data_IF_306525068843
#
_entry.id   IF_306525068843
#
_cell.length_a   1.000
_cell.length_b   1.000
_cell.length_c   1.000
_cell.angle_alpha   90.00
_cell.angle_beta   90.00
_cell.angle_gamma   90.00
#
_symmetry.space_group_name_H-M   'P 1'
#
loop_
_entity.id
_entity.type
_entity.pdbx_description
1 polymer ?
#
# COMPACT_ATOMS: atom_id res chain seq x y z
N UNK A 1 -57.62 18.71 -0.34
CA UNK A 1 -57.33 17.68 -1.06
C UNK A 1 -56.03 17.24 -0.61
N UNK A 2 -55.60 16.04 -0.43
CA UNK A 2 -54.01 15.50 -0.03
C UNK A 2 -53.49 15.30 -1.60
N UNK A 3 -52.59 15.38 -2.10
CA UNK A 3 -52.02 15.31 -3.62
C UNK A 3 -51.24 14.14 -2.99
N UNK A 4 -51.54 12.79 -3.62
CA UNK A 4 -50.57 11.66 -3.49
C UNK A 4 -49.06 11.74 -4.43
N UNK A 5 -47.78 12.24 -4.51
CA UNK A 5 -47.30 12.61 -5.04
C UNK A 5 -46.07 12.01 -5.56
N UNK A 6 -46.36 10.47 -4.61
CA UNK A 6 -45.16 9.21 -4.06
C UNK A 6 -45.64 8.26 -5.56
N UNK A 7 -47.14 7.83 -6.26
CA UNK A 7 -47.12 7.35 -6.97
C UNK A 7 -46.78 7.52 -8.54
N UNK A 8 -46.19 9.22 -8.74
CA UNK A 8 -45.39 9.69 -9.70
C UNK A 8 -44.41 9.24 -9.79
N UNK A 9 -43.47 9.02 -8.35
CA UNK A 9 -42.50 8.97 -8.64
C UNK A 9 -41.01 7.72 -9.22
N UNK A 10 -40.38 7.49 -9.96
CA UNK A 10 -39.74 6.47 -10.41
C UNK A 10 -39.23 5.78 -9.34
N UNK A 11 -38.61 6.10 -8.14
CA UNK A 11 -38.06 5.11 -7.15
C UNK A 11 -39.09 4.43 -6.21
N UNK A 12 -40.54 4.91 -6.11
CA UNK A 12 -41.95 4.50 -5.57
C UNK A 12 -41.19 3.12 -5.11
N UNK A 13 -41.25 2.09 -4.49
CA UNK A 13 -41.11 0.76 -4.43
C UNK A 13 -42.63 0.13 -4.73
N UNK A 14 -43.48 0.99 -4.47
CA UNK A 14 -44.86 0.45 -4.66
C UNK A 14 -45.46 0.51 -6.04
N UNK A 15 -44.66 1.47 -7.09
CA UNK A 15 -45.29 1.12 -8.52
C UNK A 15 -45.25 0.20 -9.08
N UNK A 16 -46.16 -0.61 -9.69
CA UNK A 16 -46.33 -1.62 -10.86
C UNK A 16 -45.00 -2.24 -11.13
N UNK A 17 -44.60 -1.29 -12.11
CA UNK A 17 -43.62 -1.42 -13.16
C UNK A 17 -42.08 -1.38 -12.21
N UNK A 18 -42.19 -1.22 -10.81
CA UNK A 18 -41.43 -1.41 -10.26
C UNK A 18 -41.23 -2.71 -8.87
N UNK A 19 -41.78 -3.25 -8.86
CA UNK A 19 -42.52 -4.56 -8.17
C UNK A 19 -42.59 -5.36 -9.52
N UNK A 20 -42.34 -4.92 -10.60
CA UNK A 20 -42.03 -6.13 -11.66
C UNK A 20 -40.73 -6.31 -12.33
N UNK A 21 -39.89 -5.52 -11.86
CA UNK A 21 -38.84 -5.44 -12.27
C UNK A 21 -37.80 -6.47 -11.36
N UNK A 22 -38.04 -6.01 -9.90
CA UNK A 22 -37.74 -6.82 -8.76
C UNK A 22 -38.27 -8.31 -8.67
N UNK A 23 -39.36 -8.22 -9.35
CA UNK A 23 -39.97 -10.01 -9.86
C UNK A 23 -39.38 -10.86 -10.82
N UNK A 24 -38.83 -10.20 -11.63
CA UNK A 24 -38.23 -10.27 -12.71
C UNK A 24 -36.35 -11.10 -12.40
N UNK A 25 -36.00 -9.71 -11.34
CA UNK A 25 -34.73 -10.42 -11.19
C UNK A 25 -34.75 -11.13 -10.38
N UNK A 26 -35.60 -11.27 -9.18
CA UNK A 26 -36.25 -12.65 -8.25
C UNK A 26 -36.35 -13.68 -8.74
N UNK A 27 -37.23 -13.49 -10.00
CA UNK A 27 -37.33 -14.77 -10.79
C UNK A 27 -36.18 -15.57 -11.40
N UNK A 28 -34.87 -14.61 -11.83
CA UNK A 28 -33.71 -14.57 -12.61
C UNK A 28 -33.02 -15.37 -12.05
N UNK A 29 -32.80 -15.00 -10.44
CA UNK A 29 -32.03 -15.40 -9.60
C UNK A 29 -32.01 -16.93 -9.41
N UNK A 30 -33.96 -17.03 -8.59
CA UNK A 30 -33.88 -17.97 -8.26
C UNK A 30 -33.91 -19.11 -9.74
N UNK A 31 -33.94 -18.97 -10.59
CA UNK A 31 -33.87 -19.98 -11.62
C UNK A 31 -32.43 -20.47 -11.52
N UNK A 32 -31.58 -19.71 -11.66
CA UNK A 32 -30.35 -19.95 -11.64
C UNK A 32 -29.49 -20.51 -10.54
N UNK A 33 -30.46 -20.18 -9.34
CA UNK A 33 -30.18 -21.02 -7.47
C UNK A 33 -31.03 -22.55 -8.11
N UNK A 34 -31.68 -22.81 -8.61
CA UNK A 34 -32.68 -24.08 -9.45
C UNK A 34 -31.40 -24.69 -10.01
N UNK A 35 -30.95 -24.09 -11.00
CA UNK A 35 -30.31 -24.95 -11.62
C UNK A 35 -29.27 -25.34 -10.69
N UNK A 36 -27.91 -24.77 -10.67
CA UNK A 36 -27.53 -25.12 -9.57
C UNK A 36 -27.45 -26.24 -8.62
N UNK A 37 -28.77 -26.54 -7.78
CA UNK A 37 -29.04 -27.49 -7.01
C UNK A 37 -29.91 -28.50 -7.78
N UNK A 38 -30.08 -28.43 -8.51
CA UNK A 38 -30.18 -29.63 -10.09
C UNK A 38 -29.27 -30.56 -10.17
N UNK A 39 -27.93 -29.69 -10.42
CA UNK A 39 -26.54 -30.06 -11.02
C UNK A 39 -26.32 -30.60 -9.97
N UNK A 40 -26.29 -29.85 -8.54
CA UNK A 40 -26.01 -30.78 -6.76
C UNK A 40 -26.57 -32.29 -7.18
N UNK A 41 -27.74 -31.74 -7.00
CA UNK A 41 -29.30 -33.45 -6.98
C UNK A 41 -28.52 -34.59 -8.02
N UNK A 42 -28.19 -33.94 -8.96
CA UNK A 42 -27.93 -35.08 -10.06
C UNK A 42 -26.25 -35.93 -9.80
N UNK A 43 -25.59 -34.89 -9.29
CA UNK A 43 -23.85 -35.22 -8.69
C UNK A 43 -24.46 -36.56 -7.35
N UNK A 44 -25.06 -36.15 -6.39
CA UNK A 44 -24.94 -36.69 -5.44
C UNK A 44 -26.17 -37.87 -5.54
N UNK A 45 -27.23 -37.90 -7.21
CA UNK A 45 -27.99 -39.48 -6.98
C UNK A 45 -26.59 -39.74 -7.89
N UNK A 46 -26.15 -39.30 -8.96
CA UNK A 46 -24.70 -40.68 -9.61
C UNK A 46 -24.24 -41.03 -8.68
N UNK A 47 -23.73 -40.41 -7.54
CA UNK A 47 -22.80 -41.13 -6.31
C UNK A 47 -23.39 -42.19 -5.91
N UNK A 48 -24.56 -42.00 -5.60
CA UNK A 48 -25.80 -42.96 -4.92
C UNK A 48 -25.48 -44.03 -5.72
N UNK A 49 -25.82 -44.02 -7.18
CA UNK A 49 -26.27 -45.09 -7.78
C UNK A 49 -25.05 -45.94 -8.37
N UNK A 50 -23.43 -45.40 -8.76
CA UNK A 50 -22.30 -45.75 -8.12
C UNK A 50 -21.94 -46.82 -6.82
N UNK A 51 -22.17 -46.29 -5.67
CA UNK A 51 -22.44 -46.93 -4.40
C UNK A 51 -22.92 -48.15 -4.80
N UNK A 52 -24.72 -48.18 -4.95
CA UNK A 52 -25.60 -48.98 -5.55
C UNK A 52 -25.05 -50.52 -6.41
N UNK A 53 -23.99 -49.87 -7.12
CA UNK A 53 -23.36 -50.30 -8.19
C UNK A 53 -22.07 -51.08 -7.81
N UNK A 54 -21.72 -50.78 -6.84
CA UNK A 54 -20.31 -51.19 -6.03
C UNK A 54 -19.02 -50.55 -6.83
N UNK A 55 -19.42 -49.86 -7.34
CA UNK A 55 -18.27 -48.86 -8.32
C UNK A 55 -18.06 -47.81 -7.74
N UNK A 56 -16.33 -47.50 -7.85
CA UNK A 56 -15.81 -46.22 -6.92
C UNK A 56 -16.54 -45.29 -7.57
N UNK A 57 -17.24 -44.27 -6.61
CA UNK A 57 -17.85 -42.88 -6.11
C UNK A 57 -16.92 -41.90 -7.19
N UNK A 58 -17.50 -40.55 -8.09
CA UNK A 58 -16.33 -39.67 -8.47
C UNK A 58 -16.30 -39.05 -7.22
N UNK A 59 -14.87 -38.67 -6.83
CA UNK A 59 -14.57 -38.01 -6.21
C UNK A 59 -15.29 -36.57 -5.75
N UNK A 60 -15.21 -35.78 -4.77
CA UNK A 60 -15.93 -34.75 -4.54
C UNK A 60 -15.33 -33.78 -5.00
N UNK A 61 -16.28 -33.37 -6.15
CA UNK A 61 -16.24 -31.97 -6.82
C UNK A 61 -16.11 -30.59 -5.63
N UNK A 62 -14.98 -30.24 -5.34
CA UNK A 62 -14.92 -28.97 -4.78
C UNK A 62 -16.02 -27.94 -5.09
N UNK A 63 -16.78 -26.99 -4.02
CA UNK A 63 -17.17 -26.20 -4.20
C UNK A 63 -16.74 -25.36 -5.25
N UNK A 64 -17.01 -25.29 -6.54
CA UNK A 64 -16.81 -24.12 -7.73
C UNK A 64 -17.76 -22.93 -6.65
N UNK A 65 -16.64 -21.71 -6.85
CA UNK A 65 -16.74 -20.46 -5.95
C UNK A 65 -17.98 -20.02 -6.72
N UNK A 66 -19.04 -19.43 -6.20
CA UNK A 66 -20.22 -19.47 -7.18
C UNK A 66 -19.92 -18.65 -8.12
N UNK A 67 -20.70 -18.64 -9.06
CA UNK A 67 -20.12 -17.73 -10.49
C UNK A 67 -20.56 -16.34 -10.48
N UNK A 68 -20.71 -15.69 -9.28
CA UNK A 68 -20.84 -14.18 -9.04
C UNK A 68 -19.76 -13.31 -8.66
N UNK A 69 -18.54 -14.58 -7.74
CA UNK A 69 -17.43 -13.47 -7.16
C UNK A 69 -15.89 -13.28 -8.34
N UNK A 70 -16.20 -14.17 -9.09
CA UNK A 70 -15.28 -13.46 -10.52
C UNK A 70 -15.66 -12.88 -11.45
N UNK A 71 -17.00 -12.92 -11.61
CA UNK A 71 -17.99 -11.95 -12.75
C UNK A 71 -18.05 -10.40 -12.03
N UNK A 72 -16.99 -10.04 -13.08
CA UNK A 72 -17.20 -8.87 -13.08
C UNK A 72 -16.99 -7.90 -11.74
N UNK A 73 -15.79 -7.16 -11.76
CA UNK A 73 -15.02 -6.08 -10.82
C UNK A 73 -16.48 -5.00 -11.47
N UNK A 74 -17.63 -5.16 -10.36
CA UNK A 74 -19.17 -3.81 -11.11
C UNK A 74 -17.73 -2.65 -11.50
N UNK A 75 -18.12 -2.06 -12.62
CA UNK A 75 -17.72 -0.94 -12.38
C UNK A 75 -18.10 0.37 -11.29
N UNK A 76 -17.50 0.43 -10.51
CA UNK A 76 -17.59 1.31 -9.56
C UNK A 76 -17.79 2.95 -10.31
N UNK A 77 -19.01 3.11 -10.14
CA UNK A 77 -19.64 4.03 -10.35
C UNK A 77 -18.83 5.62 -10.42
N UNK A 78 -17.78 5.21 -9.24
CA UNK A 78 -17.34 5.98 -8.92
C UNK A 78 -15.60 6.19 -9.43
N UNK A 79 -14.58 6.93 -10.16
CA UNK A 79 -13.38 6.32 -10.51
C UNK A 79 -12.53 5.89 -9.49
N UNK A 80 -11.93 4.48 -10.61
CA UNK A 80 -10.74 3.87 -10.13
C UNK A 80 -9.82 4.94 -10.85
N UNK A 81 -9.30 5.31 -10.81
CA UNK A 81 -8.04 6.37 -11.13
C UNK A 81 -6.63 5.66 -11.66
N UNK A 82 -6.89 4.72 -11.92
CA UNK A 82 -5.91 3.62 -12.54
C UNK A 82 -6.10 2.83 -12.91
N UNK A 83 -7.46 2.22 -13.50
CA UNK A 83 -7.65 1.15 -14.58
C UNK A 83 -6.53 1.91 -15.82
N UNK A 84 -5.90 0.33 -16.32
CA UNK A 84 -5.05 0.89 -17.43
C UNK A 84 -5.09 1.85 -18.34
N UNK A 85 -4.50 2.97 -19.05
CA UNK A 85 -4.92 3.75 -19.85
C UNK A 85 -5.27 3.14 -21.04
N UNK A 86 -6.04 3.07 -21.78
CA UNK A 86 -6.74 1.57 -22.52
C UNK A 86 -5.32 2.32 -23.67
N UNK A 87 -4.92 1.01 -23.92
CA UNK A 87 -3.71 0.77 -24.93
C UNK A 87 -3.75 0.75 -25.96
N UNK A 88 -3.09 1.73 -26.90
CA UNK A 88 -4.09 2.50 -28.34
C UNK A 88 -3.46 1.21 -28.88
N UNK A 89 -4.34 1.13 -30.21
CA UNK A 89 -3.25 -0.15 -31.50
C UNK A 89 -2.26 0.37 -31.87
N UNK A 90 -1.61 -0.39 -31.98
CA UNK A 90 -0.11 -0.08 -32.92
C UNK A 90 -0.35 -0.13 -34.21
N UNK A 91 0.51 0.63 -34.93
CA UNK A 91 -0.16 0.64 -36.88
C UNK A 91 0.13 -0.19 -37.01
N UNK A 92 -0.69 -1.08 -37.55
CA UNK A 92 -1.10 -2.87 -38.61
C UNK A 92 -1.03 -3.69 -37.96
N UNK A 93 -1.67 -3.62 -36.51
CA UNK A 93 -2.14 -4.73 -35.40
C UNK A 93 -3.97 -4.99 -35.92
N UNK A 94 -3.98 -6.00 -36.14
CA UNK A 94 -5.26 -6.27 -36.22
C UNK A 94 -5.63 -6.53 -34.56
N UNK A 95 -7.26 -6.31 -34.48
CA UNK A 95 -8.01 -6.75 -33.55
C UNK A 95 -7.99 -7.76 -32.29
N UNK A 96 -7.64 -8.88 -32.83
CA UNK A 96 -7.20 -10.27 -32.42
C UNK A 96 -5.70 -10.53 -32.09
N UNK A 97 -4.91 -9.71 -32.92
CA UNK A 97 -3.92 -9.45 -32.44
C UNK A 97 -3.57 -8.60 -31.29
N UNK A 98 -4.09 -7.32 -31.76
CA UNK A 98 -4.10 -6.36 -29.73
C UNK A 98 -4.59 -7.10 -29.31
N UNK A 99 -5.62 -8.46 -28.48
CA UNK A 99 -5.96 -8.91 -27.92
C UNK A 99 -4.94 -9.70 -27.26
N UNK A 100 -4.52 -10.43 -28.00
CA UNK A 100 -3.60 -11.40 -28.07
C UNK A 100 -2.51 -10.65 -27.28
N UNK A 101 -2.15 -9.68 -27.27
CA UNK A 101 -0.57 -9.09 -26.84
C UNK A 101 -1.35 -8.76 -25.32
N UNK A 102 -2.33 -7.46 -25.28
CA UNK A 102 -3.13 -7.37 -24.10
C UNK A 102 -3.32 -8.69 -22.93
N UNK A 103 -3.17 -10.08 -23.40
CA UNK A 103 -3.47 -11.34 -22.64
C UNK A 103 -2.15 -11.33 -21.94
N UNK A 104 -1.53 -11.76 -22.82
CA UNK A 104 0.26 -11.57 -22.64
C UNK A 104 0.58 -11.26 -21.53
N UNK A 105 0.35 -9.75 -21.77
CA UNK A 105 0.56 -8.78 -20.59
C UNK A 105 -0.01 -9.10 -19.67
N UNK A 106 -1.37 -8.82 -19.23
CA UNK A 106 -2.14 -9.32 -18.24
C UNK A 106 -1.59 -10.33 -17.90
N UNK A 107 -1.43 -11.50 -18.64
CA UNK A 107 -0.85 -12.70 -17.84
C UNK A 107 0.83 -12.51 -17.18
N UNK A 108 1.63 -11.91 -18.08
CA UNK A 108 2.78 -11.77 -17.09
C UNK A 108 2.93 -10.84 -16.09
N UNK A 109 2.17 -10.09 -16.19
CA UNK A 109 1.39 -8.78 -15.20
C UNK A 109 1.62 -9.82 -13.38
N UNK A 110 0.20 -10.91 -13.82
CA UNK A 110 -0.15 -12.08 -13.24
C UNK A 110 0.94 -12.57 -12.66
N UNK A 111 1.68 -13.36 -13.22
CA UNK A 111 2.86 -14.23 -13.01
C UNK A 111 3.77 -13.34 -11.78
N UNK A 112 3.97 -12.18 -12.09
CA UNK A 112 5.08 -10.94 -11.64
C UNK A 112 4.45 -10.84 -10.19
N UNK A 113 3.14 -10.86 -10.35
CA UNK A 113 2.75 -10.51 -8.87
C UNK A 113 2.65 -11.86 -7.96
N UNK A 114 2.17 -12.77 -8.36
CA UNK A 114 2.45 -14.35 -8.36
C UNK A 114 3.91 -14.24 -7.36
N UNK A 115 5.02 -14.33 -8.53
CA UNK A 115 6.16 -14.25 -7.95
C UNK A 115 6.56 -13.62 -6.43
N UNK A 116 6.09 -12.32 -6.61
CA UNK A 116 6.25 -11.17 -5.70
C UNK A 116 5.65 -11.77 -4.36
N UNK A 117 4.63 -12.46 -4.50
CA UNK A 117 3.66 -12.76 -3.12
C UNK A 117 4.80 -13.99 -3.14
N UNK A 118 4.89 -15.12 -3.78
CA UNK A 118 5.78 -16.44 -3.58
C UNK A 118 6.56 -16.03 -2.45
N UNK A 119 7.63 -14.81 -3.14
CA UNK A 119 8.93 -14.60 -2.62
C UNK A 119 9.00 -14.08 -0.92
N UNK A 120 7.62 -13.28 -1.04
CA UNK A 120 7.28 -13.06 0.41
C UNK A 120 6.76 -13.76 1.28
N UNK A 121 5.92 -15.06 0.71
CA UNK A 121 5.92 -16.35 1.37
C UNK A 121 7.41 -16.51 1.96
N UNK A 122 8.08 -17.18 0.77
CA UNK A 122 9.53 -17.89 1.28
C UNK A 122 10.03 -16.75 2.18
N UNK A 123 10.43 -15.56 2.26
CA UNK A 123 10.89 -15.01 2.85
C UNK A 123 10.20 -15.04 4.43
N UNK A 124 9.39 -15.32 4.64
CA UNK A 124 8.19 -15.85 5.71
C UNK A 124 8.44 -16.96 6.15
N UNK A 125 8.74 -18.06 5.21
CA UNK A 125 8.75 -19.29 5.60
C UNK A 125 10.34 -19.52 6.19
N UNK A 126 11.66 -18.53 6.62
CA UNK A 126 12.82 -18.62 7.10
C UNK A 126 12.10 -18.45 8.70
N UNK A 127 10.96 -17.99 8.89
CA UNK A 127 10.56 -17.40 10.70
C UNK A 127 9.41 -18.56 10.78
N UNK A 128 8.93 -19.36 10.04
CA UNK A 128 8.46 -20.13 10.57
C UNK A 128 8.24 -21.16 11.61
N UNK A 129 7.46 -20.83 12.85
CA UNK A 129 7.26 -21.48 13.63
C UNK A 129 6.13 -22.82 13.57
N UNK A 130 6.78 -23.69 13.20
CA UNK A 130 5.73 -24.98 13.49
C UNK A 130 4.38 -24.83 13.87
N UNK A 131 2.96 -24.75 13.19
CA UNK A 131 1.87 -24.37 13.31
C UNK A 131 1.46 -25.20 14.73
N UNK A 132 1.71 -26.95 14.70
CA UNK A 132 1.46 -27.54 15.18
C UNK A 132 3.08 -27.60 15.95
N UNK A 133 2.83 -28.09 17.39
CA UNK A 133 3.83 -28.30 18.23
C UNK A 133 4.54 -29.64 18.01
N UNK A 134 5.65 -30.43 18.78
CA UNK A 134 5.77 -31.38 18.44
C UNK A 134 5.26 -32.77 19.05
N UNK A 135 3.98 -32.40 19.87
CA UNK A 135 2.98 -33.02 20.60
C UNK A 135 1.84 -32.93 19.99
N UNK A 136 2.10 -32.63 18.67
CA UNK A 136 0.54 -31.90 17.69
C UNK A 136 -0.15 -31.14 18.30
N UNK A 137 -0.32 -30.41 19.18
CA UNK A 137 -1.36 -29.26 19.26
C UNK A 137 -1.02 -28.00 18.47
N UNK A 138 -1.90 -27.64 18.20
CA UNK A 138 -1.81 -26.27 17.43
C UNK A 138 -1.69 -25.12 17.85
N UNK A 139 -0.55 -24.85 17.90
CA UNK A 139 -0.09 -23.38 18.07
C UNK A 139 -1.20 -21.84 17.93
N UNK A 140 -2.53 -21.71 18.69
CA UNK A 140 -3.15 -20.74 18.00
C UNK A 140 -2.53 -19.13 18.16
N UNK A 141 -1.76 -19.17 19.05
CA UNK A 141 -0.16 -17.93 19.80
C UNK A 141 0.45 -17.96 18.98
N UNK A 142 1.22 -17.36 17.75
CA UNK A 142 2.61 -17.28 18.04
C UNK A 142 3.49 -17.06 19.37
N UNK A 143 4.14 -18.64 19.40
CA UNK A 143 5.47 -18.13 20.62
C UNK A 143 6.06 -16.58 19.86
N UNK A 144 6.29 -15.89 21.36
CA UNK A 144 6.81 -15.15 21.19
C UNK A 144 8.34 -15.17 20.55
N UNK A 145 9.27 -14.99 19.53
CA UNK A 145 10.64 -14.77 18.63
C UNK A 145 11.35 -15.07 19.97
N UNK A 146 12.18 -15.73 20.38
CA UNK A 146 13.38 -15.00 21.13
C UNK A 146 14.04 -13.80 20.73
N UNK A 147 14.27 -13.79 19.62
CA UNK A 147 14.99 -12.65 19.05
C UNK A 147 14.45 -11.33 19.23
N UNK A 148 12.95 -11.37 18.77
CA UNK A 148 11.90 -9.88 19.45
C UNK A 148 12.10 -10.17 20.50
N UNK A 149 11.95 -10.94 21.82
CA UNK A 149 12.09 -10.94 22.83
C UNK A 149 13.24 -10.01 23.56
N UNK A 150 14.02 -10.33 22.91
CA UNK A 150 15.93 -9.89 23.18
C UNK A 150 16.16 -8.80 22.66
N UNK A 151 14.93 -8.23 20.90
CA UNK A 151 15.27 -7.14 21.01
C UNK A 151 14.51 -5.93 21.57
N UNK A 152 13.67 -5.93 21.96
CA UNK A 152 12.75 -5.59 23.04
C UNK A 152 13.59 -5.83 24.31
N UNK A 153 14.13 -6.58 25.03
CA UNK A 153 14.75 -6.57 25.98
C UNK A 153 15.55 -4.98 26.40
N UNK A 154 16.05 -4.58 25.20
CA UNK A 154 17.10 -3.65 24.77
C UNK A 154 16.20 -2.43 24.60
N UNK A 155 15.94 -1.98 25.86
CA UNK A 155 15.24 -0.60 26.10
C UNK A 155 16.08 0.80 25.77
N UNK A 156 16.13 1.01 24.71
CA UNK A 156 17.04 1.99 23.60
C UNK A 156 16.67 3.18 24.12
N UNK A 157 15.51 3.68 24.51
CA UNK A 157 14.49 4.79 24.97
C UNK A 157 15.27 4.70 26.70
N UNK A 158 15.52 3.75 27.14
CA UNK A 158 16.21 3.87 28.82
C UNK A 158 17.56 4.38 28.60
N UNK A 159 18.14 3.64 27.64
CA UNK A 159 19.40 4.39 27.42
C UNK A 159 19.57 5.73 26.84
N UNK A 160 18.77 6.17 25.59
CA UNK A 160 19.03 7.35 25.60
C UNK A 160 18.08 8.29 26.83
N UNK A 161 17.69 8.45 26.96
CA UNK A 161 16.86 8.76 28.70
C UNK A 161 18.15 9.10 30.08
N UNK A 162 18.78 7.82 29.50
CA UNK A 162 19.65 7.93 31.14
C UNK A 162 20.95 8.73 30.32
N UNK A 163 21.32 9.12 29.11
CA UNK A 163 22.65 9.52 28.45
C UNK A 163 21.83 10.97 28.43
N UNK A 164 20.31 11.31 28.40
CA UNK A 164 20.40 13.14 28.15
C UNK A 164 20.10 13.31 29.59
N UNK A 165 19.46 12.64 30.52
CA UNK A 165 20.03 13.01 32.31
C UNK A 165 20.84 13.35 32.28
N UNK A 166 22.22 12.18 31.81
CA UNK A 166 23.49 12.46 32.44
C UNK A 166 23.95 13.84 31.83
N UNK A 167 23.66 13.91 30.54
CA UNK A 167 24.12 15.32 29.92
C UNK A 167 23.48 16.47 30.85
N UNK A 168 22.35 16.50 30.98
CA UNK A 168 21.76 17.58 32.22
C UNK A 168 22.34 17.67 33.13
N UNK A 169 22.49 16.94 33.39
CA UNK A 169 23.31 16.73 35.55
C UNK A 169 24.45 17.15 35.48
N UNK A 170 25.66 17.11 33.94
CA UNK A 170 26.38 17.63 33.96
C UNK A 170 26.59 18.83 33.16
N UNK A 171 25.52 19.30 32.76
CA UNK A 171 25.51 20.94 32.20
C UNK A 171 25.10 21.32 33.58
N UNK A 172 24.55 20.74 34.28
CA UNK A 172 23.90 21.87 36.36
C UNK A 172 25.49 22.13 36.52
N UNK A 173 26.02 20.99 36.62
CA UNK A 173 27.38 21.29 37.19
C UNK A 173 28.60 21.31 36.70
N UNK A 174 28.49 21.50 35.20
CA UNK A 174 29.65 22.40 34.59
C UNK A 174 29.23 23.44 33.76
N UNK A 175 29.71 24.81 33.83
CA UNK A 175 29.70 26.03 33.17
C UNK A 175 30.20 26.28 31.85
N UNK A 176 29.83 25.24 30.99
CA UNK A 176 30.19 25.14 29.61
C UNK A 176 29.25 26.12 28.74
N UNK A 177 29.66 27.40 28.72
CA UNK A 177 29.34 28.64 27.85
C UNK A 177 28.14 28.57 26.37
N UNK A 178 28.90 27.01 26.13
CA UNK A 178 27.71 26.64 24.78
C UNK A 178 25.88 26.17 25.43
N UNK A 179 26.04 25.99 26.46
CA UNK A 179 24.96 25.44 27.15
C UNK A 179 24.00 26.83 27.66
N UNK A 180 24.57 27.56 27.94
CA UNK A 180 23.44 28.64 28.37
C UNK A 180 22.33 29.08 27.20
N UNK A 181 23.21 29.07 26.22
CA UNK A 181 22.50 29.43 25.07
C UNK A 181 20.99 28.57 25.23
N UNK A 182 19.97 29.12 25.85
CA UNK A 182 18.55 28.72 26.15
C UNK A 182 17.68 28.39 25.12
N UNK A 183 18.10 28.49 23.77
CA UNK A 183 17.14 28.30 22.87
C UNK A 183 18.25 28.44 20.91
N UNK A 184 19.23 27.03 21.67
CA UNK A 184 20.03 26.74 19.89
C UNK A 184 20.88 25.31 20.18
N UNK A 185 20.98 24.42 19.34
CA UNK A 185 21.59 23.68 19.26
C UNK A 185 22.91 23.57 18.27
N UNK A 186 22.95 24.99 18.02
CA UNK A 186 23.75 25.29 16.61
C UNK A 186 24.30 26.85 16.93
N UNK A 187 25.21 27.73 17.26
CA UNK A 187 25.50 29.06 16.89
C UNK A 187 24.52 29.67 15.90
N UNK A 188 24.76 28.56 14.14
CA UNK A 188 24.17 29.56 13.34
C UNK A 188 22.65 29.86 13.32
N UNK A 189 21.97 29.24 14.39
CA UNK A 189 20.27 29.42 13.86
C UNK A 189 19.48 30.66 14.59
N UNK A 190 18.58 31.57 14.36
CA UNK A 190 17.94 32.84 14.73
C UNK A 190 17.77 32.79 15.91
N UNK A 191 17.58 33.80 16.88
CA UNK A 191 16.81 33.97 18.27
C UNK A 191 15.19 33.53 17.86
N UNK A 192 14.63 32.64 18.24
CA UNK A 192 12.96 32.88 18.35
C UNK A 192 11.88 33.97 18.31
N UNK A 193 12.78 35.55 18.44
CA UNK A 193 12.16 36.75 18.06
C UNK A 193 12.25 37.01 17.26
N UNK A 194 13.41 36.59 16.21
CA UNK A 194 13.18 37.10 14.99
C UNK A 194 11.67 36.58 13.84
N UNK A 195 10.67 36.00 14.81
CA UNK A 195 9.04 35.65 13.74
C UNK A 195 8.58 36.62 14.42
N UNK A 196 8.53 38.23 13.41
CA UNK A 196 7.63 38.90 13.54
C UNK A 196 8.24 40.37 12.45
N UNK A 197 7.32 40.58 11.19
CA UNK A 197 7.00 41.01 10.59
C UNK A 197 6.76 40.30 8.72
N UNK A 198 5.74 40.21 8.61
CA UNK A 198 4.68 40.85 7.56
C UNK A 198 3.49 40.02 6.95
N UNK A 199 2.77 41.20 6.98
CA UNK A 199 1.52 41.49 6.47
C UNK A 199 0.82 42.93 6.44
N UNK A 200 0.92 43.67 5.93
CA UNK A 200 0.53 43.66 4.34
C UNK A 200 0.30 45.10 3.71
N UNK A 201 1.25 45.23 2.39
CA UNK A 201 0.96 46.12 1.39
C UNK A 201 1.11 46.02 0.66
N UNK A 202 0.04 46.87 -0.50
CA UNK A 202 0.40 45.85 -2.13
C UNK A 202 1.18 46.75 -2.71
N UNK A 203 1.51 45.86 -3.68
CA UNK A 203 1.91 46.17 -5.35
C UNK A 203 3.07 47.18 -5.17
N UNK A 204 4.38 47.02 -5.71
CA UNK A 204 5.63 47.11 -6.60
C UNK A 204 6.39 46.09 -6.92
N UNK A 205 6.62 45.33 -8.33
CA UNK A 205 7.90 44.97 -8.83
C UNK A 205 8.55 44.37 -8.15
N UNK A 206 8.39 42.93 -8.59
CA UNK A 206 9.81 42.23 -9.03
C UNK A 206 11.00 42.58 -9.67
N UNK A 207 11.89 42.93 -8.91
CA UNK A 207 13.20 42.55 -9.71
C UNK A 207 14.19 42.36 -8.80
N UNK A 208 14.89 41.26 -9.88
CA UNK A 208 16.02 40.29 -9.00
C UNK A 208 16.90 40.88 -8.23
N UNK A 209 17.22 40.38 -7.16
CA UNK A 209 18.40 40.85 -6.64
C UNK A 209 19.41 39.55 -6.58
N UNK A 210 19.60 38.91 -7.62
CA UNK A 210 20.50 37.61 -7.36
C UNK A 210 21.48 37.46 -8.74
N UNK A 211 22.38 39.04 -8.70
CA UNK A 211 23.56 39.29 -9.23
C UNK A 211 24.47 40.05 -8.42
N UNK A 212 25.73 38.97 -8.15
CA UNK A 212 26.69 39.56 -7.38
C UNK A 212 27.07 38.84 -6.24
N UNK A 213 27.59 37.75 -5.95
CA UNK A 213 28.45 37.55 -5.78
C UNK A 213 29.05 36.15 -6.24
N UNK A 214 29.73 36.52 -7.32
CA UNK A 214 30.30 35.29 -8.83
C UNK A 214 31.50 35.82 -8.55
N UNK A 215 32.15 36.45 -8.00
CA UNK A 215 33.67 37.15 -7.82
C UNK A 215 34.62 37.29 -7.13
N UNK A 216 34.33 36.66 -5.40
CA UNK A 216 35.39 36.11 -4.33
C UNK A 216 36.14 34.66 -4.63
N UNK A 217 35.47 33.69 -5.37
CA UNK A 217 36.06 31.98 -5.57
C UNK A 217 37.13 32.11 -5.97
N UNK A 218 37.38 32.96 -6.97
CA UNK A 218 38.55 32.83 -7.84
C UNK A 218 39.88 33.67 -7.15
N UNK A 219 40.23 34.38 -5.50
CA UNK A 219 41.04 34.52 -5.35
C UNK A 219 41.57 33.90 -4.51
N UNK A 220 40.62 33.03 -3.66
CA UNK A 220 41.15 31.87 -2.63
C UNK A 220 41.34 31.08 -3.48
N UNK A 221 41.55 30.38 -4.75
CA UNK A 221 41.50 29.29 -5.26
C UNK A 221 42.95 29.31 -6.05
N UNK A 222 43.39 30.59 -6.21
CA UNK A 222 44.93 31.10 -6.78
C UNK A 222 45.78 30.89 -5.65
N UNK A 223 45.91 31.33 -4.30
CA UNK A 223 46.53 31.40 -3.07
C UNK A 223 46.79 29.92 -2.67
N UNK A 224 46.19 28.93 -2.93
CA UNK A 224 46.49 27.72 -2.78
C UNK A 224 47.49 26.68 -3.00
N UNK A 225 47.75 26.94 -4.24
CA UNK A 225 48.44 25.94 -5.76
C UNK A 225 50.09 26.86 -5.48
N UNK A 226 50.25 28.16 -5.01
CA UNK A 226 51.62 28.51 -4.90
C UNK A 226 52.34 28.26 -3.61
N UNK A 227 52.06 26.97 -2.48
CA UNK A 227 52.28 26.88 -1.55
C UNK A 227 52.47 25.40 -1.22
N UNK A 228 52.71 24.41 -2.11
CA UNK A 228 52.90 23.27 -2.21
C UNK A 228 54.44 23.04 -3.08
N UNK A 229 55.24 23.76 -3.55
CA UNK A 229 56.09 23.59 -4.80
C UNK A 229 57.47 24.43 -4.31
N UNK A 230 58.10 24.24 -2.82
CA UNK A 230 58.84 24.50 -2.22
C UNK A 230 59.46 23.81 -0.81
N UNK A 231 59.34 22.45 -1.05
CA UNK A 231 59.85 22.09 0.16
C UNK A 231 60.44 20.56 -0.37
N UNK A 232 60.61 20.14 -1.38
CA UNK A 232 61.76 18.93 -1.66
C UNK A 232 63.08 19.45 -2.63
N UNK A 233 63.72 20.65 -2.30
CA UNK A 233 65.53 20.81 -2.94
C UNK A 233 66.31 21.23 -2.48
N UNK A 234 67.17 20.14 -2.40
CA UNK A 234 68.23 20.70 -1.73
C UNK A 234 69.26 19.81 -0.35
N UNK A 235 70.11 18.98 -0.56
CA UNK A 235 71.19 18.48 0.08
C UNK A 235 71.27 17.63 1.36
#
# INVERSE_FOLDING_TARGET
>A
MVLHLLGKKSWNVYNKDNIDRVRRDEAAAQAREEEAKRRMDQEDAARRIAILRNEVPPPLTAPSSPPGENAAARPSRYGHDGRDRKRRRLRGEDDTDRDMRLAREDAALGEAAREKLSHIEGKRHEDNVALTDHAGHIQLFAAPNERTLLADSRNAEAEAEKAKKAREYEDQYTMRFSNAAGCKQSPSSAPCWTKLKKKNDGGRESVDANVITEREARVWAALKASHLTTITETK
#
